data_IF_937767103348
#
_entry.id   IF_937767103348
#
_cell.length_a   1.000
_cell.length_b   1.000
_cell.length_c   1.000
_cell.angle_alpha   90.00
_cell.angle_beta   90.00
_cell.angle_gamma   90.00
#
_symmetry.space_group_name_H-M   'P 1'
#
loop_
_entity.id
_entity.type
_entity.pdbx_description
1 polymer ?
#
# COMPACT_ATOMS: atom_id res chain seq x y z
N UNK A 1 -12.21 35.18 12.71
CA UNK A 1 -13.03 34.40 13.39
C UNK A 1 -13.16 33.31 14.01
N UNK A 2 -12.48 32.65 15.15
CA UNK A 2 -12.18 31.36 15.49
C UNK A 2 -13.33 31.26 15.95
N UNK A 3 -13.79 29.94 15.25
CA UNK A 3 -14.99 29.12 16.29
C UNK A 3 -14.16 28.37 17.41
N UNK A 4 -13.94 28.41 18.23
CA UNK A 4 -13.54 27.30 19.51
C UNK A 4 -14.73 26.43 19.34
N UNK A 5 -14.19 25.12 18.67
CA UNK A 5 -15.58 24.04 19.24
C UNK A 5 -15.01 23.37 20.07
N UNK A 6 -16.13 24.28 21.33
CA UNK A 6 -15.69 23.20 22.77
C UNK A 6 -16.19 21.58 22.74
N UNK A 7 -15.54 21.11 22.59
CA UNK A 7 -15.99 19.50 22.90
C UNK A 7 -16.82 18.90 24.30
N UNK A 8 -17.90 19.11 23.87
CA UNK A 8 -18.70 18.25 24.64
C UNK A 8 -18.22 17.30 25.47
N UNK A 9 -18.58 17.26 26.28
CA UNK A 9 -18.56 16.07 27.87
C UNK A 9 -18.71 14.69 27.11
N UNK A 10 -17.50 13.97 26.69
CA UNK A 10 -17.71 12.47 25.84
C UNK A 10 -17.07 11.63 26.80
N UNK A 11 -17.21 10.59 26.89
CA UNK A 11 -16.84 9.80 27.75
C UNK A 11 -16.08 8.69 27.16
N UNK A 12 -15.87 8.58 25.53
CA UNK A 12 -14.83 8.19 25.32
C UNK A 12 -15.57 8.16 24.01
N UNK A 13 -13.72 8.24 23.22
CA UNK A 13 -13.65 8.83 21.35
C UNK A 13 -12.68 8.01 20.71
N UNK A 14 -13.00 7.39 19.61
CA UNK A 14 -12.64 6.06 18.93
C UNK A 14 -12.26 6.49 17.69
N UNK A 15 -10.96 7.08 17.37
CA UNK A 15 -10.47 7.20 15.66
C UNK A 15 -10.36 6.61 15.25
N UNK A 16 -10.89 5.97 14.30
CA UNK A 16 -11.11 5.24 12.56
C UNK A 16 -10.70 5.92 12.10
N UNK A 17 -9.33 6.64 11.90
CA UNK A 17 -8.77 7.82 11.00
C UNK A 17 -7.82 6.64 10.44
N UNK A 18 -7.68 5.34 10.16
CA UNK A 18 -6.81 4.80 9.03
C UNK A 18 -5.96 4.13 9.36
N UNK A 19 -4.66 4.15 8.89
CA UNK A 19 -3.63 3.53 9.54
C UNK A 19 -2.32 3.92 8.15
N UNK A 20 -1.23 3.83 8.53
CA UNK A 20 -0.40 4.03 7.72
C UNK A 20 1.31 3.25 7.76
N UNK A 21 1.90 2.36 7.04
CA UNK A 21 2.79 1.81 7.00
C UNK A 21 4.03 2.20 7.67
N UNK A 22 4.68 1.87 8.46
CA UNK A 22 5.98 1.89 9.32
C UNK A 22 7.61 1.71 8.48
N UNK A 23 7.84 2.80 7.92
CA UNK A 23 8.55 2.47 6.89
C UNK A 23 9.96 3.16 7.54
N UNK A 24 10.77 2.64 9.08
CA UNK A 24 11.89 3.09 9.56
C UNK A 24 12.73 1.58 8.76
N UNK A 25 12.43 0.30 8.66
CA UNK A 25 13.62 -0.19 8.02
C UNK A 25 13.51 -0.40 6.69
N UNK A 26 13.34 0.52 5.63
CA UNK A 26 13.76 1.25 4.70
C UNK A 26 14.00 2.68 4.24
N UNK A 27 13.98 2.86 5.08
CA UNK A 27 13.87 4.74 5.16
C UNK A 27 15.52 5.59 4.45
N UNK A 28 16.32 4.40 4.55
CA UNK A 28 17.16 4.93 4.17
C UNK A 28 17.59 4.17 2.94
N UNK A 29 16.59 3.04 2.25
CA UNK A 29 16.62 2.61 1.03
C UNK A 29 16.20 3.42 -0.43
N UNK A 30 16.89 3.23 -1.41
CA UNK A 30 16.49 4.00 -2.43
C UNK A 30 15.05 3.53 -3.41
N UNK A 31 14.20 3.71 -2.27
CA UNK A 31 12.56 3.29 -2.62
C UNK A 31 11.88 4.55 -2.94
N UNK A 32 11.85 4.56 -4.26
CA UNK A 32 10.11 6.11 -4.03
C UNK A 32 9.09 5.20 -4.17
N UNK A 33 8.28 5.99 -3.28
CA UNK A 33 6.84 6.08 -3.01
C UNK A 33 6.25 6.56 -3.53
N UNK A 34 5.23 6.70 -3.47
CA UNK A 34 3.96 7.34 -4.12
C UNK A 34 3.72 8.83 -3.00
N UNK A 35 3.51 9.74 -3.00
CA UNK A 35 3.58 10.63 -2.27
C UNK A 35 1.74 10.35 -1.47
N UNK A 36 0.88 10.25 -2.26
CA UNK A 36 -0.17 10.15 -1.80
C UNK A 36 -0.32 8.87 -1.07
N UNK A 37 -0.50 7.51 -1.33
CA UNK A 37 -0.03 6.24 -0.81
C UNK A 37 0.49 5.79 0.65
N UNK A 38 1.98 6.34 -0.20
CA UNK A 38 3.16 6.11 0.50
C UNK A 38 3.28 4.95 0.15
N UNK A 39 3.06 4.04 -0.46
CA UNK A 39 3.18 2.29 -1.28
C UNK A 39 4.71 2.77 -2.20
N UNK A 40 4.98 1.56 -2.46
CA UNK A 40 5.91 1.61 -3.72
C UNK A 40 5.01 2.46 -4.97
N UNK A 41 6.09 2.96 -5.87
CA UNK A 41 5.57 4.32 -6.96
C UNK A 41 4.86 3.26 -7.88
N UNK A 42 5.32 2.13 -8.36
CA UNK A 42 5.32 1.04 -9.59
C UNK A 42 3.58 0.51 -9.31
N UNK A 43 3.76 -0.25 -8.70
CA UNK A 43 2.11 -0.54 -7.83
C UNK A 43 1.48 0.14 -7.32
N UNK A 44 1.15 1.75 -6.62
CA UNK A 44 0.41 2.43 -5.89
C UNK A 44 0.04 3.59 -7.28
N UNK A 45 0.65 3.56 -8.51
CA UNK A 45 0.35 4.09 -9.57
C UNK A 45 -0.68 3.39 -10.56
N UNK A 46 -0.73 2.07 -10.52
CA UNK A 46 -1.72 0.98 -11.21
C UNK A 46 -3.20 0.58 -10.42
N UNK A 47 -2.88 0.34 -9.13
CA UNK A 47 -3.86 0.85 -7.83
C UNK A 47 -4.58 2.00 -8.17
N UNK A 48 -4.23 3.10 -8.10
CA UNK A 48 -5.11 4.04 -8.00
C UNK A 48 -5.64 4.14 -9.71
N UNK A 49 -5.14 3.63 -10.75
CA UNK A 49 -5.84 3.97 -12.29
C UNK A 49 -6.73 2.84 -11.60
N UNK A 50 -6.83 1.63 -11.21
CA UNK A 50 -8.30 0.73 -10.75
C UNK A 50 -9.25 1.01 -9.91
N UNK A 51 -8.53 1.72 -9.35
CA UNK A 51 -9.81 2.82 -8.05
C UNK A 51 -11.28 2.87 -9.09
N UNK A 52 -10.93 3.46 -9.79
CA UNK A 52 -12.15 3.94 -10.63
C UNK A 52 -13.15 2.58 -11.63
N UNK A 53 -12.75 1.63 -11.80
CA UNK A 53 -13.25 0.74 -12.59
C UNK A 53 -13.81 -0.27 -12.27
N UNK A 54 -14.08 -0.22 -10.36
CA UNK A 54 -14.35 -1.14 -9.77
C UNK A 54 -15.19 -1.13 -8.42
N UNK A 55 -16.42 -1.24 -8.36
CA UNK A 55 -17.24 -1.02 -7.33
C UNK A 55 -17.31 -2.19 -6.32
N UNK A 56 -16.95 -3.81 -6.92
CA UNK A 56 -16.47 -5.06 -6.40
C UNK A 56 -15.36 -4.80 -6.02
N UNK A 57 -15.43 -5.10 -4.76
CA UNK A 57 -14.09 -5.16 -3.85
C UNK A 57 -13.08 -6.77 -4.61
N UNK A 58 -14.03 -7.90 -4.32
CA UNK A 58 -13.61 -9.20 -4.82
C UNK A 58 -13.29 -9.44 -5.99
N UNK A 59 -13.42 -8.51 -6.66
CA UNK A 59 -12.87 -8.47 -8.19
C UNK A 59 -11.68 -8.32 -8.45
N UNK A 60 -10.64 -7.76 -6.98
CA UNK A 60 -9.31 -7.64 -7.84
C UNK A 60 -8.40 -8.30 -8.06
N UNK A 61 -7.58 -7.91 -8.93
CA UNK A 61 -6.49 -8.64 -9.47
C UNK A 61 -5.00 -8.22 -9.21
N UNK A 62 -4.25 -8.86 -8.79
CA UNK A 62 -2.44 -8.67 -9.13
C UNK A 62 -2.09 -7.93 -10.01
N UNK A 63 -1.36 -6.98 -10.02
CA UNK A 63 -0.97 -6.12 -11.08
C UNK A 63 0.47 -6.82 -12.00
N UNK A 64 0.68 -7.81 -11.63
CA UNK A 64 1.78 -8.54 -12.34
C UNK A 64 3.40 -8.22 -11.17
N UNK A 65 4.23 -9.18 -11.54
CA UNK A 65 5.34 -9.49 -10.89
C UNK A 65 6.09 -7.90 -11.02
N UNK A 66 6.35 -7.53 -11.80
CA UNK A 66 6.70 -6.04 -12.56
C UNK A 66 6.14 -4.79 -11.61
N UNK A 67 4.96 -5.33 -11.40
CA UNK A 67 4.51 -3.93 -10.74
C UNK A 67 5.38 -3.91 -8.71
N UNK A 68 5.50 -5.08 -8.05
CA UNK A 68 6.43 -5.37 -7.03
C UNK A 68 8.13 -4.62 -7.18
N UNK A 69 8.40 -4.60 -8.40
CA UNK A 69 9.75 -4.13 -8.17
C UNK A 69 9.55 -2.75 -7.72
N UNK A 70 10.67 -2.20 -6.65
CA UNK A 70 11.35 -1.16 -6.18
C UNK A 70 12.12 -0.30 -6.87
N UNK A 71 12.88 0.64 -6.99
CA UNK A 71 14.03 1.40 -7.47
C UNK A 71 15.11 0.72 -6.90
N UNK A 72 15.02 0.34 -5.92
CA UNK A 72 16.13 -0.25 -5.29
C UNK A 72 16.08 -1.66 -5.32
N UNK A 73 17.59 -2.21 -6.11
CA UNK A 73 17.25 -3.29 -6.78
C UNK A 73 17.55 -4.80 -5.58
N UNK A 74 16.52 -5.85 -5.96
CA UNK A 74 16.65 -7.09 -5.20
C UNK A 74 16.02 -6.55 -3.65
N UNK A 75 15.40 -5.27 -3.84
CA UNK A 75 14.22 -5.16 -2.66
C UNK A 75 12.21 -5.29 -3.05
N UNK A 76 12.02 -5.74 -2.27
CA UNK A 76 10.54 -5.66 -2.75
C UNK A 76 9.74 -5.44 -1.69
N UNK A 77 8.46 -5.19 -1.34
CA UNK A 77 7.54 -4.55 -0.29
C UNK A 77 6.91 -4.95 -0.91
N UNK A 78 6.02 -5.85 -0.53
CA UNK A 78 4.71 -6.92 -0.88
C UNK A 78 3.67 -6.59 0.57
N UNK A 79 2.78 -7.61 1.04
CA UNK A 79 1.59 -7.44 1.71
C UNK A 79 0.82 -5.88 1.72
N UNK A 80 0.38 -5.66 3.08
CA UNK A 80 -0.61 -4.80 2.98
C UNK A 80 0.86 -3.74 3.34
N UNK A 81 1.69 -3.38 3.24
CA UNK A 81 2.72 -2.64 3.43
C UNK A 81 3.21 -1.88 1.90
N UNK A 82 2.70 -3.31 0.92
CA UNK A 82 3.06 -2.37 -0.52
C UNK A 82 1.91 -1.59 -0.99
N UNK A 83 0.69 -1.59 -0.15
CA UNK A 83 -0.52 -1.08 -0.40
C UNK A 83 -0.79 0.55 0.29
N UNK A 84 0.46 0.84 1.25
CA UNK A 84 0.64 2.26 1.85
C UNK A 84 -0.79 2.44 2.60
N UNK A 85 -1.32 2.92 2.41
CA UNK A 85 -2.59 3.90 2.99
C UNK A 85 -4.02 3.63 2.28
N UNK A 86 -3.83 2.63 0.64
CA UNK A 86 -4.85 1.98 0.45
C UNK A 86 -5.49 0.73 1.50
N UNK A 87 -7.08 1.01 1.40
CA UNK A 87 -7.80 0.40 2.18
C UNK A 87 -8.18 -0.99 1.68
N UNK A 88 -8.19 -1.01 0.38
CA UNK A 88 -8.55 -2.11 -0.03
C UNK A 88 -7.62 -3.14 -0.41
N UNK A 89 -7.16 -3.81 0.49
CA UNK A 89 -5.71 -4.75 0.44
C UNK A 89 -6.61 -6.25 0.96
N UNK A 90 -5.98 -7.12 -0.06
CA UNK A 90 -7.39 -8.63 0.42
C UNK A 90 -5.78 -9.13 0.55
N UNK A 91 -5.84 -10.06 1.52
CA UNK A 91 -5.16 -11.43 1.82
C UNK A 91 -4.69 -12.02 0.83
N UNK A 92 -5.36 -12.67 -0.14
CA UNK A 92 -5.20 -13.30 -1.66
C UNK A 92 -4.19 -13.06 -2.19
N UNK A 93 -4.49 -11.59 -2.59
CA UNK A 93 -3.78 -10.83 -3.66
C UNK A 93 -2.46 -10.72 -2.76
N UNK A 94 -2.33 -10.42 -1.52
CA UNK A 94 -0.90 -10.84 -0.70
C UNK A 94 0.00 -12.10 -0.79
N UNK A 95 -0.65 -12.97 -1.01
CA UNK A 95 -0.38 -14.23 -0.76
C UNK A 95 0.36 -14.38 -2.22
N UNK A 96 -0.21 -14.16 -3.96
CA UNK A 96 -0.26 -13.99 -4.87
C UNK A 96 1.11 -13.26 -5.35
N UNK A 97 1.35 -11.86 -4.27
CA UNK A 97 2.33 -10.97 -4.64
C UNK A 97 3.89 -11.51 -4.13
N UNK A 98 3.58 -12.94 -3.11
CA UNK A 98 4.67 -13.31 -2.37
C UNK A 98 4.92 -14.51 -3.55
N UNK A 99 4.36 -15.27 -4.40
CA UNK A 99 4.50 -16.02 -5.55
C UNK A 99 5.03 -15.50 -6.70
N UNK A 100 4.76 -14.25 -6.70
CA UNK A 100 5.56 -13.61 -7.80
C UNK A 100 6.73 -12.64 -7.62
N UNK A 101 7.25 -12.50 -6.32
CA UNK A 101 8.68 -12.12 -5.91
C UNK A 101 9.00 -13.41 -5.98
N UNK A 102 8.76 -14.40 -5.43
CA UNK A 102 10.09 -15.58 -5.76
C UNK A 102 10.30 -16.26 -7.12
N UNK A 103 9.01 -15.85 -8.01
CA UNK A 103 9.20 -15.79 -9.57
C UNK A 103 10.74 -14.73 -10.18
N UNK A 104 10.71 -13.56 -9.44
CA UNK A 104 11.50 -12.13 -9.82
C UNK A 104 12.84 -12.78 -9.05
N UNK A 105 12.98 -13.51 -8.03
CA UNK A 105 14.24 -13.93 -7.21
C UNK A 105 14.79 -15.22 -8.12
N UNK A 106 13.72 -16.03 -8.86
CA UNK A 106 14.37 -17.06 -9.42
C UNK A 106 14.76 -16.97 -10.80
N UNK A 107 14.45 -15.73 -11.78
CA UNK A 107 14.94 -15.31 -12.57
C UNK A 107 15.74 -14.50 -12.47
N UNK A 108 16.66 -13.63 -11.29
CA UNK A 108 17.69 -13.11 -11.42
C UNK A 108 19.35 -14.01 -10.82
N UNK A 109 18.60 -15.17 -10.75
CA UNK A 109 19.79 -16.16 -10.73
C UNK A 109 20.22 -16.68 -11.79
#
# INVERSE_FOLDING_TARGET
NNTEEVLQNVDYIIANVGYQPDRALYSNLNVHECYKTKGPISLAAKLLASCNDTTDCLKQISHGKESLKTTESNFFIVGVKSYGKLTNFLLKIGFEQVEQVFQLINESR
#
